data_IF_318251443930
#
_entry.id   IF_318251443930
#
_cell.length_a   1.000
_cell.length_b   1.000
_cell.length_c   1.000
_cell.angle_alpha   90.00
_cell.angle_beta   90.00
_cell.angle_gamma   90.00
#
_symmetry.space_group_name_H-M   'P 1'
#
loop_
_entity.id
_entity.type
_entity.pdbx_description
1 polymer ?
#
# COMPACT_ATOMS: atom_id res chain seq x y z
N UNK A 1 -18.30 21.41 6.02
CA UNK A 1 -18.28 20.54 7.77
C UNK A 1 -16.59 20.99 8.61
N UNK A 2 -16.25 20.99 9.48
CA UNK A 2 -15.59 20.94 10.20
C UNK A 2 -15.99 19.43 11.16
N UNK A 3 -15.21 18.56 10.88
CA UNK A 3 -15.39 17.47 12.34
C UNK A 3 -14.50 17.10 13.11
N UNK A 4 -14.29 16.59 14.38
CA UNK A 4 -13.10 15.83 14.91
C UNK A 4 -13.82 14.90 15.54
N UNK A 5 -13.18 13.41 15.03
CA UNK A 5 -13.65 12.79 16.39
C UNK A 5 -12.31 11.99 16.97
N UNK A 6 -11.85 12.42 18.66
CA UNK A 6 -10.92 11.83 18.94
C UNK A 6 -10.70 10.63 19.99
N UNK A 7 -12.29 10.37 19.95
CA UNK A 7 -12.33 8.95 20.94
C UNK A 7 -13.66 8.89 21.41
N UNK A 8 -14.18 7.89 22.15
CA UNK A 8 -15.58 7.85 22.46
C UNK A 8 -16.06 6.58 21.25
N UNK A 9 -17.29 7.06 21.67
CA UNK A 9 -18.15 6.02 20.44
C UNK A 9 -19.52 6.59 20.06
N UNK A 10 -19.28 6.73 18.49
CA UNK A 10 -20.01 7.51 17.55
C UNK A 10 -20.80 6.67 16.58
N UNK A 11 -22.08 6.58 16.68
CA UNK A 11 -23.04 5.79 15.85
C UNK A 11 -24.04 6.98 14.79
N UNK A 12 -23.55 7.50 14.08
CA UNK A 12 -24.27 8.21 12.73
C UNK A 12 -24.84 7.66 12.04
N UNK A 13 -26.75 7.90 11.30
CA UNK A 13 -27.34 7.60 10.54
C UNK A 13 -28.26 8.28 10.13
N UNK A 14 -27.98 8.31 8.54
CA UNK A 14 -28.85 9.29 7.69
C UNK A 14 -29.84 8.32 6.86
N UNK A 15 -31.26 8.60 7.35
CA UNK A 15 -32.11 8.06 6.36
C UNK A 15 -32.47 7.76 5.42
N UNK A 16 -32.15 9.40 4.45
CA UNK A 16 -32.30 9.94 2.96
C UNK A 16 -31.07 10.54 2.61
N UNK A 17 -30.80 11.39 1.68
CA UNK A 17 -29.63 11.62 1.25
C UNK A 17 -28.70 12.54 1.96
N UNK A 18 -28.88 12.71 2.57
CA UNK A 18 -27.14 12.69 3.72
C UNK A 18 -26.58 12.28 3.77
N UNK A 19 -25.21 12.21 4.24
CA UNK A 19 -24.18 11.20 4.78
C UNK A 19 -24.20 11.50 6.08
N UNK A 20 -24.14 9.85 6.81
CA UNK A 20 -23.98 9.36 8.01
C UNK A 20 -23.00 10.43 8.89
N UNK A 21 -21.82 10.82 8.26
CA UNK A 21 -20.81 11.76 8.97
C UNK A 21 -20.76 12.98 8.19
N UNK A 22 -21.16 14.44 8.02
CA UNK A 22 -20.70 15.44 6.91
C UNK A 22 -21.61 16.00 6.67
N UNK A 23 -22.19 15.97 5.26
CA UNK A 23 -23.12 16.75 4.20
C UNK A 23 -23.99 16.26 4.55
N UNK A 24 -25.57 17.42 4.30
CA UNK A 24 -26.76 16.89 4.40
C UNK A 24 -26.87 16.46 2.60
N UNK A 25 -28.39 16.25 2.48
CA UNK A 25 -28.72 16.58 0.71
C UNK A 25 -27.92 17.70 0.27
N UNK A 26 -27.29 17.29 -1.23
CA UNK A 26 -26.92 18.47 -1.58
C UNK A 26 -25.34 19.44 -0.87
N UNK A 27 -24.90 18.79 0.24
CA UNK A 27 -24.07 19.13 0.98
C UNK A 27 -22.97 18.68 1.03
N UNK A 28 -21.78 19.68 1.01
CA UNK A 28 -20.26 18.69 1.23
C UNK A 28 -20.12 18.35 2.53
N UNK A 29 -19.14 17.47 3.00
CA UNK A 29 -18.32 16.62 3.63
C UNK A 29 -17.19 17.17 3.26
N UNK A 30 -16.47 17.97 4.58
CA UNK A 30 -15.31 18.70 4.19
C UNK A 30 -14.54 18.95 5.54
N UNK A 31 -13.02 18.84 5.48
CA UNK A 31 -12.33 18.86 6.85
C UNK A 31 -12.72 18.00 8.31
N UNK A 32 -12.79 16.64 7.75
CA UNK A 32 -13.16 15.67 8.54
C UNK A 32 -12.14 14.79 9.15
N UNK A 33 -11.37 14.73 10.38
CA UNK A 33 -10.76 14.50 11.08
C UNK A 33 -11.40 13.32 11.97
N UNK A 34 -10.52 11.91 12.09
CA UNK A 34 -10.48 10.81 13.18
C UNK A 34 -9.86 10.20 13.14
N UNK A 35 -9.24 10.58 14.66
CA UNK A 35 -7.80 10.01 15.24
C UNK A 35 -7.97 9.33 16.33
N UNK A 36 -9.16 8.89 16.77
CA UNK A 36 -9.63 7.60 17.66
C UNK A 36 -11.02 7.39 17.97
N UNK A 37 -11.37 6.20 18.92
CA UNK A 37 -12.83 5.90 19.35
C UNK A 37 -13.74 4.75 18.25
N UNK A 38 -14.36 4.79 18.77
CA UNK A 38 -15.06 3.55 17.74
C UNK A 38 -16.09 4.10 16.72
N UNK A 39 -15.89 4.76 15.55
CA UNK A 39 -17.16 5.29 14.65
C UNK A 39 -17.85 4.43 13.89
N UNK A 40 -18.92 4.44 13.83
CA UNK A 40 -20.03 3.82 13.02
C UNK A 40 -21.26 4.88 12.21
N UNK A 41 -20.75 5.00 11.09
CA UNK A 41 -21.35 6.35 10.11
C UNK A 41 -21.85 5.10 8.78
N UNK A 42 -23.57 5.90 8.55
CA UNK A 42 -24.07 5.25 7.93
C UNK A 42 -25.02 5.67 6.98
N UNK A 43 -25.47 5.97 6.03
CA UNK A 43 -26.37 5.88 4.86
C UNK A 43 -26.51 5.35 4.09
N UNK A 44 -28.65 5.20 4.20
CA UNK A 44 -29.46 4.32 3.41
C UNK A 44 -29.70 5.23 2.17
N UNK A 45 -29.53 6.24 1.79
CA UNK A 45 -29.52 6.74 0.45
C UNK A 45 -28.65 7.45 -0.45
N UNK A 46 -27.86 7.39 -0.67
CA UNK A 46 -27.44 7.65 -1.80
C UNK A 46 -26.32 9.01 -1.49
N UNK A 47 -26.13 8.68 0.17
CA UNK A 47 -24.99 10.12 0.55
C UNK A 47 -24.01 9.02 0.78
N UNK A 48 -22.64 9.72 1.20
CA UNK A 48 -21.82 8.66 1.71
C UNK A 48 -21.69 8.68 3.46
N UNK A 49 -21.06 7.10 3.75
CA UNK A 49 -21.24 6.55 5.04
C UNK A 49 -20.55 7.79 6.03
N UNK A 50 -19.31 8.39 5.22
CA UNK A 50 -18.27 9.78 5.84
C UNK A 50 -18.46 11.03 4.90
N UNK A 51 -18.70 11.77 4.46
CA UNK A 51 -18.30 13.08 3.13
C UNK A 51 -19.55 13.29 2.99
N UNK A 52 -19.50 13.59 1.75
CA UNK A 52 -20.71 14.36 0.61
C UNK A 52 -21.98 13.12 1.19
N UNK A 53 -23.02 14.11 1.32
CA UNK A 53 -24.73 13.82 0.98
C UNK A 53 -24.55 13.83 -0.79
N UNK A 54 -25.94 12.90 -0.94
CA UNK A 54 -26.44 13.12 -2.64
C UNK A 54 -25.96 14.65 -3.23
N UNK A 55 -25.54 14.59 -4.45
CA UNK A 55 -24.78 15.77 -5.12
C UNK A 55 -23.90 16.28 -4.38
N UNK A 56 -23.16 16.25 -3.33
CA UNK A 56 -22.41 16.52 -2.35
C UNK A 56 -21.13 15.87 -2.44
N UNK A 57 -19.96 16.38 -2.60
CA UNK A 57 -18.41 16.15 -2.18
C UNK A 57 -17.83 15.86 -1.00
N UNK A 58 -17.11 15.28 -0.45
CA UNK A 58 -16.45 14.38 0.28
C UNK A 58 -15.14 15.07 0.05
N UNK A 59 -14.56 15.77 1.17
CA UNK A 59 -12.98 16.39 0.75
C UNK A 59 -12.08 16.24 1.77
N UNK A 60 -10.96 16.23 2.31
CA UNK A 60 -10.32 16.22 3.09
C UNK A 60 -10.51 15.96 4.68
N UNK A 61 -11.00 14.47 4.08
CA UNK A 61 -11.14 13.32 5.24
C UNK A 61 -9.84 12.73 5.58
N UNK A 62 -9.32 12.90 7.17
CA UNK A 62 -8.42 12.22 7.51
C UNK A 62 -8.63 11.08 8.96
N UNK A 63 -7.85 9.78 8.16
CA UNK A 63 -8.53 8.57 9.55
C UNK A 63 -6.99 8.28 9.93
N UNK A 64 -6.69 8.67 10.97
CA UNK A 64 -5.42 8.66 11.81
C UNK A 64 -5.34 7.46 13.00
N UNK A 65 -6.10 7.20 13.49
CA UNK A 65 -6.70 5.82 14.39
C UNK A 65 -8.24 6.00 14.78
N UNK A 66 -8.39 5.45 15.68
CA UNK A 66 -9.59 4.56 15.78
C UNK A 66 -10.42 3.39 15.14
N UNK A 67 -11.93 3.00 16.00
CA UNK A 67 -11.89 1.37 14.60
C UNK A 67 -13.35 2.43 13.95
N UNK A 68 -13.51 2.28 12.60
CA UNK A 68 -14.20 3.14 11.97
C UNK A 68 -15.03 2.12 10.85
N UNK A 69 -16.31 2.45 11.10
CA UNK A 69 -17.04 1.33 9.89
C UNK A 69 -17.71 2.29 9.63
N UNK A 70 -17.64 2.69 7.76
CA UNK A 70 -18.43 3.74 7.18
C UNK A 70 -19.50 3.07 5.96
N UNK A 71 -20.11 3.16 5.82
CA UNK A 71 -21.30 2.53 5.00
C UNK A 71 -22.32 3.07 4.28
N UNK A 72 -22.33 3.36 2.97
CA UNK A 72 -23.15 3.49 1.65
C UNK A 72 -24.01 2.54 1.16
N UNK A 73 -25.76 2.19 1.96
CA UNK A 73 -26.47 1.43 0.90
C UNK A 73 -26.81 1.73 -0.58
N UNK A 74 -27.50 3.00 -0.19
CA UNK A 74 -28.20 3.20 -1.82
C UNK A 74 -29.22 3.19 -2.52
N UNK A 75 -29.87 3.72 -2.96
CA UNK A 75 -31.07 2.94 -3.95
C UNK A 75 -31.29 3.37 -4.88
N UNK A 76 -32.02 2.15 -5.64
CA UNK A 76 -31.75 1.47 -7.05
C UNK A 76 -30.61 1.50 -7.46
N UNK A 77 -29.78 0.71 -6.72
CA UNK A 77 -28.68 0.35 -7.12
C UNK A 77 -27.42 1.94 -7.11
N UNK A 78 -28.16 2.82 -7.30
CA UNK A 78 -27.14 3.81 -6.93
C UNK A 78 -26.83 4.40 -5.91
N UNK A 79 -25.28 4.78 -5.67
CA UNK A 79 -25.17 4.56 -4.34
C UNK A 79 -24.17 5.54 -4.21
N UNK A 80 -23.43 6.41 -2.95
CA UNK A 80 -21.95 7.15 -2.84
C UNK A 80 -21.01 6.33 -2.44
N UNK A 81 -20.31 6.70 -1.94
CA UNK A 81 -18.75 6.25 -1.36
C UNK A 81 -19.12 6.00 -0.07
N UNK A 82 -18.90 4.82 0.39
CA UNK A 82 -18.30 4.86 2.07
C UNK A 82 -17.80 5.80 2.87
N UNK A 83 -16.59 6.27 2.22
CA UNK A 83 -15.80 7.53 2.29
C UNK A 83 -15.68 8.21 1.18
N UNK A 84 -16.11 9.57 1.35
CA UNK A 84 -15.85 10.63 0.13
C UNK A 84 -17.39 11.12 -0.30
N UNK A 85 -17.15 11.02 -1.52
CA UNK A 85 -18.48 11.98 -2.29
C UNK A 85 -19.63 10.95 -1.92
N UNK A 86 -21.00 11.65 -1.87
CA UNK A 86 -22.13 11.27 -2.06
C UNK A 86 -22.30 10.85 -3.75
N UNK A 87 -23.56 10.25 -3.95
CA UNK A 87 -24.01 9.91 -5.73
C UNK A 87 -23.96 11.34 -6.42
N UNK A 88 -23.14 11.07 -7.26
CA UNK A 88 -23.29 12.37 -8.22
C UNK A 88 -21.80 13.41 -7.67
N UNK A 89 -21.35 13.22 -6.26
CA UNK A 89 -20.65 13.75 -5.64
C UNK A 89 -19.09 13.45 -5.94
N UNK A 90 -18.16 14.47 -5.81
CA UNK A 90 -16.82 14.09 -5.99
C UNK A 90 -15.87 13.97 -4.78
N UNK A 91 -14.67 13.00 -4.63
CA UNK A 91 -13.83 13.00 -3.68
C UNK A 91 -12.78 13.14 -4.07
N UNK A 92 -12.34 13.81 -3.00
CA UNK A 92 -10.70 14.54 -2.90
C UNK A 92 -9.98 14.47 -1.67
N UNK A 93 -8.91 14.30 -1.89
CA UNK A 93 -7.75 14.25 -0.30
C UNK A 93 -8.29 13.38 0.98
N UNK A 94 -8.40 12.21 0.72
CA UNK A 94 -8.99 10.99 1.67
C UNK A 94 -7.81 10.74 1.94
N UNK A 95 -7.17 10.50 2.90
CA UNK A 95 -6.16 10.16 3.85
C UNK A 95 -6.30 8.62 5.14
N UNK A 96 -5.85 7.74 4.59
CA UNK A 96 -6.02 6.69 5.95
C UNK A 96 -4.53 6.55 6.29
N UNK A 97 -4.05 7.22 7.76
CA UNK A 97 -2.74 6.64 8.08
C UNK A 97 -3.01 5.81 9.39
N UNK A 98 -3.74 5.32 9.52
CA UNK A 98 -3.74 4.26 10.69
C UNK A 98 -5.43 3.86 11.40
N UNK A 99 -5.26 3.56 12.24
CA UNK A 99 -6.38 2.93 12.61
C UNK A 99 -7.05 1.51 11.82
N UNK A 100 -8.22 0.71 12.12
CA UNK A 100 -9.02 -0.18 11.53
C UNK A 100 -10.19 0.62 10.79
N UNK A 101 -10.11 0.64 9.65
CA UNK A 101 -11.06 1.26 8.66
C UNK A 101 -11.78 0.11 7.82
N UNK A 102 -13.46 0.16 8.24
CA UNK A 102 -13.93 -0.84 7.14
C UNK A 102 -14.77 0.02 6.28
N UNK A 103 -14.04 0.15 5.08
CA UNK A 103 -15.29 0.22 4.40
C UNK A 103 -15.17 -0.44 2.65
N UNK A 104 -15.95 -0.44 1.98
CA UNK A 104 -15.80 -1.20 0.94
C UNK A 104 -15.34 -0.56 -0.74
N UNK A 105 -16.27 0.41 -0.65
CA UNK A 105 -16.13 1.38 -1.62
C UNK A 105 -15.59 2.93 -1.14
N UNK A 106 -14.02 3.33 -1.42
CA UNK A 106 -13.72 4.35 -1.57
C UNK A 106 -13.88 5.07 -2.71
N UNK A 107 -14.05 6.36 -3.17
CA UNK A 107 -14.52 6.31 -4.50
C UNK A 107 -12.66 6.99 -5.25
N UNK A 108 -12.87 6.86 -6.35
CA UNK A 108 -12.14 6.21 -8.08
C UNK A 108 -11.09 7.53 -7.54
N UNK A 109 -10.79 8.09 -6.53
CA UNK A 109 -9.35 8.67 -6.08
C UNK A 109 -8.85 7.89 -5.56
N UNK A 110 -7.34 7.27 -5.59
CA UNK A 110 -6.63 6.55 -4.49
C UNK A 110 -6.84 6.99 -3.26
N UNK A 111 -6.90 6.19 -2.12
CA UNK A 111 -6.95 6.92 -0.87
C UNK A 111 -5.59 6.98 -0.74
N UNK A 112 -4.91 7.83 0.05
CA UNK A 112 -3.23 8.49 0.14
C UNK A 112 -2.81 8.09 2.05
N UNK A 113 -2.09 8.09 1.72
CA UNK A 113 -1.19 8.31 3.25
C UNK A 113 -1.29 9.59 3.65
N UNK A 114 -1.13 10.05 4.84
CA UNK A 114 -1.44 11.76 4.96
C UNK A 114 -0.32 12.68 4.68
N UNK A 115 0.83 11.84 4.73
CA UNK A 115 2.38 12.48 5.02
C UNK A 115 2.59 12.69 3.26
N UNK A 116 2.74 12.16 2.44
CA UNK A 116 3.62 11.72 1.29
C UNK A 116 2.47 11.56 -0.12
N UNK A 117 1.10 11.67 0.31
CA UNK A 117 0.17 11.80 -1.21
C UNK A 117 0.19 10.48 -2.28
N UNK A 118 0.85 9.43 -1.11
CA UNK A 118 0.77 7.81 -1.73
C UNK A 118 -0.37 6.93 -1.52
N UNK A 119 -0.60 6.03 -2.73
CA UNK A 119 -1.76 5.51 -2.87
C UNK A 119 -1.93 4.31 -1.38
N UNK A 120 -2.74 3.74 -1.11
CA UNK A 120 -2.99 2.81 0.49
C UNK A 120 -4.36 1.83 -0.11
N UNK A 121 -3.55 0.94 -0.32
CA UNK A 121 -4.71 -0.46 -0.39
C UNK A 121 -5.04 -1.26 0.96
N UNK A 122 -5.91 -1.79 1.19
CA UNK A 122 -6.72 -2.45 1.91
C UNK A 122 -6.45 -4.06 2.12
N UNK A 123 -5.71 -4.44 3.71
CA UNK A 123 -5.36 -5.33 4.21
C UNK A 123 -6.07 -5.73 5.19
N UNK A 124 -7.02 -7.14 4.68
CA UNK A 124 -7.61 -7.55 6.33
C UNK A 124 -6.98 -8.49 7.23
N UNK A 125 -6.66 -8.33 8.58
CA UNK A 125 -6.50 -9.06 9.27
C UNK A 125 -7.48 -10.07 10.28
N UNK A 126 -7.53 -11.06 10.14
CA UNK A 126 -8.90 -12.13 10.44
C UNK A 126 -8.28 -12.12 11.83
N UNK A 127 -9.02 -12.20 13.19
CA UNK A 127 -8.98 -13.18 14.33
C UNK A 127 -7.52 -12.67 14.80
N UNK A 128 -7.07 -11.34 14.76
CA UNK A 128 -5.85 -11.13 15.49
C UNK A 128 -5.42 -11.30 17.09
N UNK A 129 -4.76 -11.70 16.90
CA UNK A 129 -3.87 -11.80 18.53
C UNK A 129 -3.70 -10.59 18.93
N UNK A 130 -4.54 -9.74 19.69
CA UNK A 130 -4.30 -8.00 19.71
C UNK A 130 -3.17 -7.64 20.95
N UNK A 131 -2.89 -8.44 21.47
CA UNK A 131 -1.59 -8.09 22.77
C UNK A 131 -0.58 -7.77 22.15
N UNK A 132 -0.27 -7.90 20.85
CA UNK A 132 0.37 -7.03 20.09
C UNK A 132 0.20 -6.94 18.73
N UNK A 133 -0.23 -6.05 17.71
CA UNK A 133 0.07 -5.93 16.50
C UNK A 133 0.95 -4.98 16.03
N UNK A 134 1.75 -4.93 15.32
CA UNK A 134 2.52 -4.00 14.71
C UNK A 134 2.76 -4.31 13.13
N UNK A 135 2.96 -3.16 12.60
CA UNK A 135 3.35 -2.57 10.80
C UNK A 135 4.90 -2.13 10.55
N UNK A 136 5.59 -3.13 10.05
CA UNK A 136 6.88 -2.31 9.58
C UNK A 136 7.62 -1.75 11.10
N UNK A 137 7.13 -2.68 12.54
CA UNK A 137 8.00 -2.39 13.92
C UNK A 137 7.38 -1.52 14.28
N UNK A 138 6.40 -0.76 14.00
CA UNK A 138 5.39 -0.13 14.62
C UNK A 138 4.27 -0.50 15.38
N UNK A 139 3.78 -0.33 16.96
CA UNK A 139 3.03 -0.86 17.54
C UNK A 139 1.55 -0.10 16.66
N UNK A 140 0.41 -0.93 16.61
CA UNK A 140 -0.97 -0.70 15.78
C UNK A 140 -1.49 -1.30 16.67
N UNK A 141 -2.64 -0.17 17.25
CA UNK A 141 -3.77 -0.74 18.70
C UNK A 141 -4.68 -0.35 18.17
N UNK A 142 -5.83 -0.79 16.87
CA UNK A 142 -6.99 -0.36 16.94
C UNK A 142 -8.17 -1.28 17.65
N UNK A 143 -9.48 -0.40 18.31
CA UNK A 143 -9.97 -1.45 18.68
C UNK A 143 -10.89 -2.58 17.37
N UNK A 144 -11.70 -3.01 18.07
CA UNK A 144 -12.69 -4.09 17.24
C UNK A 144 -13.87 -3.26 16.66
N UNK A 145 -14.11 -3.74 15.55
CA UNK A 145 -15.55 -3.54 14.75
C UNK A 145 -16.62 -3.83 15.72
N UNK A 146 -16.82 -4.71 16.03
CA UNK A 146 -17.71 -5.47 17.12
C UNK A 146 -17.74 -7.05 17.17
N UNK A 147 -18.36 -7.59 18.14
CA UNK A 147 -17.96 -8.72 19.28
C UNK A 147 -18.36 -9.82 17.52
N UNK A 148 -18.58 -9.56 16.63
CA UNK A 148 -19.43 -10.34 15.81
C UNK A 148 -18.13 -10.31 14.45
N UNK A 149 -17.27 -9.19 14.22
CA UNK A 149 -16.64 -8.86 13.54
C UNK A 149 -15.10 -8.78 14.11
N UNK A 150 -14.34 -9.26 13.57
CA UNK A 150 -13.04 -9.94 14.01
C UNK A 150 -11.93 -9.83 13.15
N UNK A 151 -12.41 -8.87 12.36
CA UNK A 151 -11.30 -8.39 11.62
C UNK A 151 -10.89 -6.76 11.86
N UNK A 152 -9.32 -6.73 11.59
CA UNK A 152 -8.73 -5.80 11.62
C UNK A 152 -8.26 -5.08 10.37
N UNK A 153 -8.85 -4.08 9.64
CA UNK A 153 -8.70 -3.19 8.50
C UNK A 153 -7.78 -2.47 8.49
N UNK A 154 -6.62 -2.80 7.85
CA UNK A 154 -5.42 -1.89 7.84
C UNK A 154 -5.33 -1.37 6.14
N UNK A 155 -4.68 -0.22 6.11
CA UNK A 155 -4.75 0.35 4.99
C UNK A 155 -3.16 0.81 4.70
N UNK A 156 -2.09 0.39 3.93
CA UNK A 156 -1.01 0.23 3.84
C UNK A 156 -0.65 0.88 2.25
N UNK A 157 0.78 1.46 2.06
CA UNK A 157 1.05 1.65 1.16
C UNK A 157 1.20 0.59 0.40
N UNK A 158 1.58 0.87 -1.05
CA UNK A 158 2.10 -0.33 -2.18
C UNK A 158 3.14 -0.93 -2.24
N UNK A 159 3.86 -0.63 -1.01
CA UNK A 159 4.83 -1.74 -1.15
C UNK A 159 4.83 -2.88 0.06
N UNK A 160 6.06 -4.00 0.10
CA UNK A 160 5.82 -4.60 1.07
C UNK A 160 6.60 -4.75 2.64
N UNK A 161 5.26 -4.83 3.37
CA UNK A 161 5.49 -4.44 4.49
C UNK A 161 5.72 -5.84 5.54
N UNK A 162 6.15 -5.52 7.25
CA UNK A 162 5.93 -7.20 7.88
C UNK A 162 5.10 -6.35 8.74
N UNK A 163 4.15 -7.52 8.80
CA UNK A 163 2.93 -7.42 10.34
C UNK A 163 3.27 -8.14 11.07
N UNK A 164 3.13 -8.08 12.04
CA UNK A 164 2.90 -8.96 13.29
C UNK A 164 2.01 -9.13 14.06
N UNK A 165 1.49 -10.06 14.40
CA UNK A 165 0.26 -10.51 15.28
C UNK A 165 0.60 -11.40 16.59
N UNK A 166 0.53 -10.67 17.86
CA UNK A 166 0.91 -11.97 18.81
C UNK A 166 2.71 -11.51 18.43
N UNK A 167 3.08 -13.04 18.93
CA UNK A 167 4.55 -13.30 18.71
C UNK A 167 5.01 -13.68 17.19
N UNK A 168 3.84 -14.03 16.06
CA UNK A 168 3.91 -13.84 15.02
C UNK A 168 4.95 -13.00 13.88
N UNK A 169 5.56 -12.59 12.93
CA UNK A 169 6.34 -11.74 12.48
C UNK A 169 6.06 -12.30 11.10
N UNK A 170 5.53 -11.74 10.02
CA UNK A 170 5.24 -12.08 8.48
C UNK A 170 5.49 -10.97 8.04
N UNK A 171 6.44 -11.61 6.20
CA UNK A 171 6.55 -10.65 5.68
C UNK A 171 4.64 -10.42 4.71
N UNK A 172 4.47 -9.40 4.15
CA UNK A 172 3.51 -9.25 2.96
C UNK A 172 4.10 -9.03 1.67
N UNK A 173 3.98 -9.21 0.66
CA UNK A 173 4.39 -8.74 -0.40
C UNK A 173 3.61 -8.22 -1.50
N UNK A 174 3.52 -7.01 -1.82
CA UNK A 174 2.19 -6.26 -2.25
C UNK A 174 2.56 -6.50 -3.93
N UNK A 175 1.56 -6.99 -4.55
CA UNK A 175 1.68 -6.93 -6.29
C UNK A 175 0.95 -6.08 -6.54
N UNK A 176 1.25 -5.34 -7.16
CA UNK A 176 1.04 -3.71 -7.89
C UNK A 176 0.31 -3.98 -9.37
N UNK A 177 0.10 -5.45 -9.91
CA UNK A 177 -0.81 -5.59 -10.82
C UNK A 177 -2.05 -5.99 -10.31
N UNK A 178 -2.35 -6.94 -9.24
CA UNK A 178 -3.61 -7.20 -8.81
C UNK A 178 -3.81 -6.00 -7.44
N UNK A 179 -2.99 -5.12 -7.15
CA UNK A 179 -3.50 -4.37 -5.77
C UNK A 179 -3.39 -4.87 -4.92
N UNK A 180 -2.97 -5.98 -4.36
CA UNK A 180 -3.19 -7.30 -3.15
C UNK A 180 -1.53 -7.47 -2.54
N UNK A 181 -2.06 -7.69 -1.40
CA UNK A 181 -0.92 -8.56 -0.04
C UNK A 181 -0.97 -9.49 -0.32
N UNK A 182 0.13 -10.24 -0.65
CA UNK A 182 0.43 -11.88 -0.43
C UNK A 182 1.33 -12.28 1.00
N UNK A 183 1.22 -13.07 1.32
CA UNK A 183 2.31 -13.86 1.78
C UNK A 183 3.27 -14.97 1.61
N UNK A 184 3.38 -15.17 0.18
CA UNK A 184 4.15 -15.93 -0.85
C UNK A 184 5.08 -15.32 -1.39
N UNK A 185 6.35 -15.63 -0.94
CA UNK A 185 7.68 -14.94 -1.38
C UNK A 185 7.97 -14.65 -3.13
N UNK A 186 7.99 -13.37 -3.28
CA UNK A 186 8.45 -13.07 -4.72
C UNK A 186 9.47 -14.16 -5.29
N UNK A 187 9.52 -14.12 -6.78
CA UNK A 187 10.40 -14.83 -7.25
C UNK A 187 10.73 -13.45 -8.09
N UNK A 188 12.06 -13.11 -8.42
CA UNK A 188 12.44 -11.61 -8.25
C UNK A 188 12.66 -12.13 -10.24
N UNK A 189 12.97 -11.30 -10.75
CA UNK A 189 12.66 -10.82 -12.40
C UNK A 189 13.89 -10.06 -12.59
N UNK A 190 14.96 -9.93 -13.75
CA UNK A 190 15.44 -9.06 -14.28
C UNK A 190 14.93 -7.70 -14.77
N UNK A 191 13.09 -7.50 -14.65
CA UNK A 191 12.73 -6.18 -14.53
C UNK A 191 12.19 -5.81 -12.85
N UNK A 192 12.65 -6.19 -11.99
CA UNK A 192 13.24 -5.85 -10.72
C UNK A 192 13.86 -4.65 -9.90
N UNK A 193 14.73 -4.83 -11.18
CA UNK A 193 16.21 -4.33 -11.03
C UNK A 193 16.76 -3.40 -12.17
N UNK A 194 17.97 -2.47 -11.71
CA UNK A 194 18.58 -1.40 -12.83
C UNK A 194 19.80 -1.53 -12.75
N UNK A 195 19.45 -2.15 -14.11
CA UNK A 195 21.38 -2.25 -14.65
C UNK A 195 21.97 -0.82 -14.94
N UNK A 196 23.46 -0.98 -14.68
CA UNK A 196 24.49 0.20 -15.67
C UNK A 196 25.63 -0.20 -15.38
N UNK A 197 25.48 0.05 -17.00
CA UNK A 197 27.47 -0.45 -17.81
C UNK A 197 28.21 0.22 -17.29
N UNK A 198 29.58 0.39 -17.21
CA UNK A 198 30.71 1.06 -16.52
C UNK A 198 30.60 1.69 -17.67
N UNK A 199 30.71 3.18 -16.85
CA UNK A 199 31.03 4.74 -17.49
C UNK A 199 32.08 4.74 -18.60
N UNK A 200 33.05 3.65 -18.45
CA UNK A 200 34.75 3.96 -19.21
C UNK A 200 34.96 2.14 -19.70
N UNK A 201 34.76 2.27 -21.22
CA UNK A 201 34.67 1.05 -21.85
C UNK A 201 35.87 0.58 -22.40
N UNK A 202 36.87 2.07 -22.47
CA UNK A 202 38.17 1.70 -23.18
C UNK A 202 39.06 0.70 -22.08
N UNK A 203 39.46 -0.06 -23.23
CA UNK A 203 40.31 -0.78 -22.46
C UNK A 203 42.00 -0.21 -21.85
N UNK A 204 42.25 -0.42 -20.37
CA UNK A 204 42.70 0.62 -20.23
C UNK A 204 43.89 -0.46 -19.15
N UNK A 205 43.57 -1.53 -19.13
CA UNK A 205 44.04 -2.95 -17.98
C UNK A 205 43.79 -2.99 -16.64
N UNK A 206 42.32 -1.75 -16.23
CA UNK A 206 41.54 -1.93 -15.35
C UNK A 206 40.29 -2.40 -15.14
N UNK A 207 39.90 -2.88 -13.91
CA UNK A 207 38.43 -3.70 -13.76
C UNK A 207 37.39 -2.53 -14.62
N UNK A 208 36.30 -2.96 -15.16
CA UNK A 208 35.39 -2.23 -15.47
C UNK A 208 33.79 -2.88 -14.86
N UNK A 209 33.40 -2.69 -13.83
CA UNK A 209 32.30 -3.35 -13.06
C UNK A 209 31.21 -2.48 -13.50
N UNK A 210 29.76 -3.52 -14.00
CA UNK A 210 28.82 -3.21 -13.69
C UNK A 210 28.09 -2.84 -12.62
N UNK A 211 26.94 -2.10 -12.22
CA UNK A 211 26.31 -1.87 -11.65
C UNK A 211 24.71 -2.57 -11.40
N UNK A 212 24.29 -3.53 -10.60
CA UNK A 212 23.40 -3.72 -10.85
C UNK A 212 22.34 -3.20 -9.13
N UNK A 213 21.25 -2.41 -9.58
CA UNK A 213 20.52 -2.57 -8.13
C UNK A 213 18.77 -2.61 -8.08
N UNK A 214 18.51 -2.69 -7.09
CA UNK A 214 16.81 -3.14 -6.73
C UNK A 214 16.19 -2.27 -7.16
N UNK A 215 14.74 -1.91 -7.62
CA UNK A 215 14.13 -0.96 -7.95
C UNK A 215 13.37 -0.98 -6.62
N UNK A 216 12.73 0.39 -6.71
CA UNK A 216 12.21 1.33 -5.67
C UNK A 216 11.02 0.01 -5.18
N UNK A 217 10.51 0.05 -3.68
CA UNK A 217 9.59 -0.80 -3.44
C UNK A 217 9.86 -2.35 -3.07
N UNK A 218 10.72 -2.74 -3.13
CA UNK A 218 11.02 -3.81 -3.20
C UNK A 218 11.56 -4.31 -1.98
N UNK A 219 11.16 -4.91 -1.37
CA UNK A 219 12.20 -5.10 0.44
C UNK A 219 13.11 -6.49 0.14
N UNK A 220 14.02 -6.66 1.28
CA UNK A 220 14.71 -7.96 1.34
C UNK A 220 16.16 -8.29 0.29
N UNK A 221 15.52 -7.21 -0.83
CA UNK A 221 17.19 -7.58 -0.96
C UNK A 221 18.47 -6.92 -0.34
N UNK A 222 19.47 -7.53 -0.13
CA UNK A 222 20.51 -7.46 0.88
C UNK A 222 22.06 -7.77 0.19
N UNK A 223 21.49 -8.91 -0.45
CA UNK A 223 23.35 -9.31 -0.71
C UNK A 223 22.98 -9.37 -2.80
N UNK A 224 23.08 -8.41 -3.19
CA UNK A 224 23.34 -8.91 -4.90
C UNK A 224 25.11 -9.05 -5.16
N UNK A 225 25.19 -10.68 -5.37
CA UNK A 225 25.96 -10.77 -6.54
C UNK A 225 25.96 -10.90 -8.20
N UNK A 226 27.04 -9.39 -8.26
CA UNK A 226 27.46 -9.85 -9.75
C UNK A 226 28.71 -10.40 -10.52
N UNK A 227 28.06 -11.24 -11.38
CA UNK A 227 28.57 -12.34 -12.18
C UNK A 227 29.37 -11.52 -13.53
N UNK A 228 30.40 -11.78 -14.12
CA UNK A 228 30.43 -11.37 -15.28
C UNK A 228 31.15 -12.75 -16.01
N UNK A 229 30.48 -12.31 -17.40
CA UNK A 229 30.23 -13.92 -18.47
C UNK A 229 31.48 -13.19 -19.72
N UNK A 230 32.27 -14.00 -20.18
CA UNK A 230 32.96 -13.69 -21.51
C UNK A 230 32.42 -14.86 -22.45
N UNK A 231 31.64 -15.13 -23.37
CA UNK A 231 30.91 -15.86 -24.04
C UNK A 231 30.21 -16.68 -22.63
N UNK A 232 30.56 -18.15 -23.01
CA UNK A 232 30.17 -18.71 -20.97
C UNK A 232 31.14 -19.17 -20.36
N UNK A 233 32.48 -18.39 -20.58
CA UNK A 233 33.00 -18.40 -19.22
C UNK A 233 33.04 -17.24 -18.36
N UNK A 234 32.76 -17.96 -17.05
CA UNK A 234 32.75 -16.81 -15.71
C UNK A 234 34.04 -16.33 -15.43
N UNK A 235 34.45 -14.97 -15.23
CA UNK A 235 35.19 -14.58 -15.23
C UNK A 235 35.42 -13.49 -13.76
N UNK A 236 36.12 -13.76 -12.88
CA UNK A 236 36.24 -12.63 -11.37
C UNK A 236 36.06 -11.37 -12.15
N UNK A 237 37.22 -10.75 -12.93
CA UNK A 237 37.56 -9.23 -13.42
C UNK A 237 36.99 -9.24 -14.77
N UNK A 238 36.38 -8.48 -15.20
CA UNK A 238 36.05 -7.85 -16.66
C UNK A 238 37.22 -6.78 -17.05
N UNK A 239 38.31 -7.18 -17.47
CA UNK A 239 39.74 -6.73 -18.00
C UNK A 239 39.41 -6.52 -19.45
N UNK A 240 39.80 -7.90 -19.88
CA UNK A 240 40.34 -8.01 -21.32
C UNK A 240 39.25 -7.37 -22.03
N UNK A 241 39.33 -6.85 -23.43
CA UNK A 241 38.77 -6.84 -24.46
C UNK A 241 37.82 -7.95 -25.02
N UNK A 242 36.07 -7.63 -24.97
CA UNK A 242 35.10 -8.66 -25.25
C UNK A 242 33.99 -7.90 -25.20
N UNK A 243 32.95 -8.90 -25.60
CA UNK A 243 31.48 -8.44 -24.67
C UNK A 243 31.43 -9.43 -23.36
N UNK A 244 30.87 -8.74 -22.57
CA UNK A 244 30.64 -9.23 -21.21
C UNK A 244 28.60 -9.17 -20.71
N UNK A 245 28.63 -10.29 -20.63
CA UNK A 245 26.90 -10.75 -20.25
C UNK A 245 27.27 -10.62 -18.81
N UNK A 246 26.43 -9.61 -17.44
CA UNK A 246 26.16 -9.84 -16.38
C UNK A 246 25.01 -10.51 -16.18
N UNK A 247 25.48 -11.66 -15.01
CA UNK A 247 24.30 -11.93 -14.22
C UNK A 247 24.72 -11.67 -12.88
N UNK A 248 23.33 -11.95 -12.21
CA UNK A 248 23.40 -11.64 -10.42
C UNK A 248 22.76 -12.98 -10.00
N UNK A 249 23.17 -13.44 -8.68
CA UNK A 249 22.71 -14.39 -7.77
C UNK A 249 22.03 -13.56 -6.37
N UNK A 250 20.83 -13.26 -5.84
CA UNK A 250 19.95 -12.58 -4.80
C UNK A 250 20.22 -13.63 -3.96
N UNK A 251 20.30 -13.68 -2.37
CA UNK A 251 20.02 -14.37 -1.46
C UNK A 251 18.51 -13.95 -1.19
N UNK A 252 18.23 -14.98 -0.96
CA UNK A 252 16.71 -15.50 -0.22
C UNK A 252 16.63 -14.62 1.00
N UNK A 253 15.32 -13.93 0.72
CA UNK A 253 14.71 -13.37 2.32
C UNK A 253 13.79 -13.63 2.75
N UNK A 254 13.10 -13.27 3.86
CA UNK A 254 11.32 -13.14 4.03
C UNK A 254 10.23 -12.75 3.12
N UNK A 255 10.77 -11.96 2.41
CA UNK A 255 10.55 -10.76 1.15
C UNK A 255 9.98 -12.32 -0.15
N UNK A 256 11.75 -12.27 -0.77
CA UNK A 256 11.93 -13.13 -1.93
C UNK A 256 12.58 -14.63 -1.96
N UNK A 257 12.52 -15.18 -2.85
CA UNK A 257 12.69 -16.49 -3.23
C UNK A 257 14.57 -16.21 -3.45
N UNK A 258 15.43 -17.06 -2.80
CA UNK A 258 16.75 -16.81 -3.72
C UNK A 258 16.77 -16.73 -5.55
N UNK A 259 17.55 -16.21 -5.70
CA UNK A 259 17.62 -16.43 -7.34
C UNK A 259 18.98 -16.35 -7.92
N UNK A 260 19.49 -17.07 -8.73
CA UNK A 260 20.94 -17.61 -9.38
C UNK A 260 21.11 -17.26 -10.93
N UNK A 261 22.04 -16.60 -11.15
CA UNK A 261 22.56 -16.15 -12.93
C UNK A 261 20.94 -15.73 -13.26
N UNK A 262 20.50 -14.88 -12.35
CA UNK A 262 19.14 -13.68 -12.99
C UNK A 262 20.22 -12.72 -14.15
N UNK A 263 19.59 -12.80 -15.42
CA UNK A 263 20.28 -12.07 -16.41
C UNK A 263 19.14 -11.11 -17.45
N UNK A 264 19.41 -9.75 -18.10
CA UNK A 264 18.46 -9.43 -19.03
C UNK A 264 19.18 -9.70 -20.10
N UNK A 265 18.58 -9.70 -21.93
CA UNK A 265 19.80 -9.03 -22.59
C UNK A 265 20.54 -8.13 -23.13
N UNK A 266 19.40 -7.04 -21.93
CA UNK A 266 20.24 -5.78 -22.10
C UNK A 266 21.71 -5.46 -21.31
N UNK A 267 21.93 -7.06 -20.60
CA UNK A 267 22.56 -6.55 -19.03
C UNK A 267 24.24 -7.09 -20.03
N UNK A 268 24.30 -6.50 -20.69
CA UNK A 268 25.94 -6.66 -21.62
C UNK A 268 26.88 -5.22 -21.27
N UNK A 269 27.95 -5.63 -22.21
CA UNK A 269 28.80 -4.23 -22.17
C UNK A 269 30.13 -4.78 -22.85
N UNK A 270 30.67 -3.87 -23.97
CA UNK A 270 31.92 -4.49 -24.41
C UNK A 270 32.72 -3.36 -24.23
N UNK A 271 33.73 -3.91 -23.89
CA UNK A 271 35.71 -3.24 -23.70
C UNK A 271 36.20 -3.50 -25.03
#
# INVERSE_FOLDING_TARGET
SNITISGGSVAAHSKWFGSGIGGGREGNGSNITISGGSVTAYSERNGSGIGGGYNGSGSDITISGGSVTAYSHGFDNVKGSDIGGGYNGNSNNIYISGGSVKAQTLDYTPVKSANENISVYRYDISNPDRSNIGIDGNNWTPSIHSDNDKTLYAWLTGEDHYITVGSEKKAYIFDSASETFSNTKRTLSSSDFQFAAPENLTYNNCVKSATVEVKNGIKGVENITVKYFLGDTLVSDPINVGTYTVKIDVDGSDFNNPTQNLTDENWTFTI
#
